data_IF_776106617608
#
_entry.id   IF_776106617608
#
_cell.length_a   1.000
_cell.length_b   1.000
_cell.length_c   1.000
_cell.angle_alpha   90.00
_cell.angle_beta   90.00
_cell.angle_gamma   90.00
#
_symmetry.space_group_name_H-M   'P 1'
#
loop_
_entity.id
_entity.type
_entity.pdbx_description
1 polymer ?
#
# COMPACT_ATOMS: atom_id res chain seq x y z
N UNK A 1 1.69 -51.53 6.64
CA UNK A 1 1.45 -52.45 4.84
C UNK A 1 1.72 -51.19 3.80
N UNK A 2 3.32 -50.93 3.55
CA UNK A 2 3.84 -51.01 2.77
C UNK A 2 3.42 -50.82 1.37
N UNK A 3 4.01 -49.22 0.89
CA UNK A 3 5.43 -49.78 -0.41
C UNK A 3 4.40 -49.44 -1.43
N UNK A 4 5.00 -48.55 -2.39
CA UNK A 4 6.39 -47.74 -2.89
C UNK A 4 6.23 -47.76 -4.40
N UNK A 5 7.47 -46.93 -4.53
CA UNK A 5 8.09 -46.48 -6.35
C UNK A 5 6.88 -46.13 -7.50
N UNK A 6 7.23 -45.50 -8.06
CA UNK A 6 8.31 -45.03 -9.34
C UNK A 6 8.24 -45.71 -10.44
N UNK A 7 7.95 -45.97 -11.71
CA UNK A 7 8.84 -45.81 -13.10
C UNK A 7 7.84 -45.65 -13.92
N UNK A 8 7.67 -44.95 -15.45
CA UNK A 8 8.42 -44.68 -16.00
C UNK A 8 8.18 -45.43 -17.49
N UNK A 9 7.77 -44.86 -19.25
CA UNK A 9 8.34 -45.21 -20.29
C UNK A 9 7.14 -46.07 -20.82
N UNK A 10 6.87 -45.59 -22.33
CA UNK A 10 7.09 -46.52 -23.57
C UNK A 10 6.57 -47.10 -23.94
N UNK A 11 5.59 -47.71 -24.72
CA UNK A 11 4.89 -46.98 -26.03
C UNK A 11 4.98 -48.89 -26.72
N UNK A 12 3.72 -48.86 -27.67
CA UNK A 12 3.87 -49.98 -28.87
C UNK A 12 3.01 -49.99 -29.98
N UNK A 13 3.20 -50.22 -31.01
CA UNK A 13 2.29 -50.24 -32.58
C UNK A 13 1.76 -51.95 -32.59
N UNK A 14 0.49 -51.91 -33.14
CA UNK A 14 0.56 -52.74 -34.72
C UNK A 14 -0.42 -53.41 -35.23
N UNK A 15 0.03 -53.55 -36.52
CA UNK A 15 -0.88 -53.99 -38.07
C UNK A 15 -2.49 -53.73 -38.05
N UNK A 16 -2.99 -54.14 -39.44
CA UNK A 16 -2.63 -54.26 -41.15
C UNK A 16 -3.49 -55.56 -41.15
N UNK A 17 -4.42 -55.65 -41.82
CA UNK A 17 -4.46 -56.44 -43.13
C UNK A 17 -6.04 -56.11 -43.85
N UNK A 18 -6.24 -56.17 -45.13
CA UNK A 18 -5.81 -56.67 -46.04
C UNK A 18 -6.96 -56.16 -47.43
N UNK A 19 -6.31 -57.36 -48.64
CA UNK A 19 -7.00 -56.71 -50.01
C UNK A 19 -8.10 -57.21 -50.55
N UNK A 20 -8.72 -56.37 -51.72
CA UNK A 20 -9.16 -56.99 -53.48
C UNK A 20 -10.00 -56.02 -53.99
N UNK A 21 -9.62 -55.98 -55.56
CA UNK A 21 -10.36 -55.75 -56.47
C UNK A 21 -11.40 -56.26 -56.72
N UNK A 22 -12.62 -54.85 -57.32
CA UNK A 22 -13.26 -55.25 -58.28
C UNK A 22 -14.37 -54.36 -59.17
N UNK A 23 -14.42 -54.07 -60.68
CA UNK A 23 -15.14 -54.29 -61.47
C UNK A 23 -15.66 -52.66 -61.82
N UNK A 24 -15.51 -52.36 -62.90
CA UNK A 24 -15.98 -51.52 -64.54
C UNK A 24 -17.25 -51.07 -64.50
N UNK A 25 -17.73 -49.71 -65.36
CA UNK A 25 -19.00 -49.23 -65.89
C UNK A 25 -18.50 -48.22 -65.84
N UNK A 26 -18.54 -46.95 -66.61
CA UNK A 26 -18.87 -46.66 -68.10
C UNK A 26 -20.28 -45.71 -68.19
N UNK A 27 -20.00 -44.81 -68.47
CA UNK A 27 -20.86 -43.64 -68.95
C UNK A 27 -20.17 -42.80 -69.94
N UNK A 28 -20.47 -42.99 -71.65
CA UNK A 28 -19.89 -42.16 -71.97
C UNK A 28 -20.79 -40.64 -72.50
N UNK A 29 -20.50 -40.01 -72.31
CA UNK A 29 -20.75 -38.95 -73.65
C UNK A 29 -19.90 -37.92 -73.95
N UNK A 30 -20.10 -38.11 -75.52
CA UNK A 30 -18.79 -37.85 -76.98
C UNK A 30 -19.15 -36.19 -77.11
N UNK A 31 -18.42 -35.14 -76.37
CA UNK A 31 -18.26 -34.10 -76.27
C UNK A 31 -16.49 -33.80 -77.34
N UNK A 32 -17.05 -33.32 -78.59
CA UNK A 32 -15.68 -33.02 -79.74
C UNK A 32 -15.01 -32.16 -79.27
N UNK A 33 -13.71 -32.70 -79.29
CA UNK A 33 -12.47 -32.23 -79.09
C UNK A 33 -12.08 -31.50 -80.65
N UNK A 34 -12.15 -30.72 -80.21
CA UNK A 34 -11.17 -29.31 -81.25
C UNK A 34 -9.78 -29.22 -80.62
N UNK A 35 -8.98 -29.94 -81.34
CA UNK A 35 -7.53 -29.83 -80.41
C UNK A 35 -7.37 -28.40 -81.14
N UNK A 36 -6.86 -27.74 -79.78
CA UNK A 36 -6.25 -26.66 -79.53
C UNK A 36 -5.01 -26.75 -79.07
N UNK A 37 -3.61 -27.37 -80.12
CA UNK A 37 -2.22 -27.35 -79.98
C UNK A 37 -1.81 -25.99 -78.70
N UNK A 38 -1.28 -26.54 -77.55
CA UNK A 38 -1.24 -25.87 -76.90
C UNK A 38 0.43 -25.61 -77.57
N UNK A 39 0.67 -24.32 -77.67
CA UNK A 39 2.05 -23.84 -78.19
C UNK A 39 3.01 -24.00 -76.62
N UNK A 40 4.06 -24.69 -76.88
CA UNK A 40 4.98 -24.71 -75.92
C UNK A 40 5.53 -23.47 -75.89
N UNK A 41 5.21 -22.27 -74.71
CA UNK A 41 6.21 -20.97 -75.06
C UNK A 41 7.18 -21.03 -74.13
N UNK A 42 8.42 -20.95 -75.33
CA UNK A 42 9.94 -21.46 -74.90
C UNK A 42 9.99 -19.84 -74.58
N UNK A 43 10.07 -19.59 -73.52
CA UNK A 43 10.80 -18.01 -72.85
C UNK A 43 12.03 -17.92 -73.72
N UNK A 44 12.19 -16.55 -73.94
CA UNK A 44 13.71 -16.82 -74.81
C UNK A 44 14.57 -16.89 -73.63
N UNK A 45 15.73 -17.34 -73.26
CA UNK A 45 16.60 -17.42 -72.63
C UNK A 45 16.72 -16.23 -71.96
N UNK A 46 17.34 -15.05 -72.24
CA UNK A 46 17.17 -13.77 -71.54
C UNK A 46 16.61 -12.91 -70.75
N UNK A 47 14.61 -13.70 -71.08
CA UNK A 47 13.98 -13.36 -69.91
C UNK A 47 13.88 -14.26 -68.59
N UNK A 48 14.38 -15.59 -68.89
CA UNK A 48 15.15 -15.95 -67.43
C UNK A 48 15.97 -16.19 -66.99
N UNK A 49 17.11 -15.10 -67.63
CA UNK A 49 18.11 -14.70 -66.89
C UNK A 49 17.51 -13.15 -65.99
N UNK A 50 16.92 -12.61 -66.82
CA UNK A 50 16.04 -11.27 -66.53
C UNK A 50 15.44 -11.26 -65.01
N UNK A 51 14.47 -12.60 -65.17
CA UNK A 51 13.45 -12.77 -63.61
C UNK A 51 14.54 -13.60 -62.77
N UNK A 52 15.61 -13.98 -62.88
CA UNK A 52 16.51 -14.54 -62.11
C UNK A 52 17.12 -13.37 -61.22
N UNK A 53 17.72 -12.73 -62.56
CA UNK A 53 18.04 -11.38 -61.67
C UNK A 53 17.43 -10.09 -60.45
N UNK A 54 16.67 -10.73 -60.90
CA UNK A 54 15.14 -9.43 -60.68
C UNK A 54 14.92 -10.14 -59.26
N UNK A 55 14.54 -11.24 -59.21
CA UNK A 55 14.82 -12.39 -57.68
C UNK A 55 16.32 -12.42 -56.58
N UNK A 56 17.38 -12.02 -57.33
CA UNK A 56 18.54 -12.44 -56.63
C UNK A 56 18.37 -10.61 -55.96
N UNK A 57 18.20 -9.60 -56.90
CA UNK A 57 18.58 -8.40 -56.46
C UNK A 57 17.60 -8.27 -55.48
N UNK A 58 15.68 -8.53 -55.25
CA UNK A 58 14.82 -8.98 -54.13
C UNK A 58 15.38 -9.17 -52.48
N UNK A 59 16.04 -10.59 -53.16
CA UNK A 59 16.71 -11.49 -51.98
C UNK A 59 17.97 -10.77 -51.23
N UNK A 60 19.37 -10.12 -52.44
CA UNK A 60 19.54 -8.95 -51.62
C UNK A 60 19.32 -7.89 -50.90
N UNK A 61 17.97 -7.26 -51.33
CA UNK A 61 17.81 -5.98 -50.07
C UNK A 61 16.53 -6.60 -49.32
N UNK A 62 15.79 -7.71 -49.24
CA UNK A 62 15.24 -8.84 -48.04
C UNK A 62 16.20 -8.85 -47.08
N UNK A 63 17.89 -9.65 -47.90
CA UNK A 63 19.08 -9.72 -46.61
C UNK A 63 19.64 -8.20 -45.87
N UNK A 64 19.55 -7.38 -46.60
CA UNK A 64 20.08 -6.39 -46.04
C UNK A 64 18.39 -5.60 -45.00
N UNK A 65 17.83 -5.33 -45.23
CA UNK A 65 16.80 -5.35 -44.35
C UNK A 65 17.10 -6.15 -42.69
N UNK A 66 16.84 -7.26 -42.77
CA UNK A 66 17.14 -8.14 -41.97
C UNK A 66 18.72 -7.45 -41.19
N UNK A 67 19.39 -7.42 -42.10
CA UNK A 67 20.50 -7.03 -41.40
C UNK A 67 20.75 -5.95 -40.55
N UNK A 68 19.89 -4.90 -40.94
CA UNK A 68 19.50 -3.76 -40.69
C UNK A 68 18.81 -3.59 -39.21
N UNK A 69 17.91 -4.38 -39.44
CA UNK A 69 16.73 -5.35 -38.21
C UNK A 69 17.87 -5.48 -37.57
N UNK A 70 18.48 -6.64 -37.53
CA UNK A 70 19.27 -6.87 -36.16
C UNK A 70 20.89 -6.11 -35.60
N UNK A 71 20.89 -5.42 -36.71
CA UNK A 71 22.10 -4.68 -36.42
C UNK A 71 21.45 -3.12 -35.20
N UNK A 72 20.28 -2.84 -35.88
CA UNK A 72 18.79 -2.09 -34.92
C UNK A 72 18.79 -2.63 -33.63
N UNK A 73 18.17 -3.94 -33.72
CA UNK A 73 17.91 -4.50 -32.26
C UNK A 73 19.07 -4.84 -31.52
N UNK A 74 20.40 -5.27 -32.07
CA UNK A 74 21.42 -5.04 -31.05
C UNK A 74 22.16 -3.42 -30.87
N UNK A 75 21.75 -2.50 -31.05
CA UNK A 75 22.28 -1.34 -31.10
C UNK A 75 21.32 -1.13 -30.04
N UNK A 76 19.78 -1.10 -30.08
CA UNK A 76 18.99 -1.02 -28.60
C UNK A 76 19.46 -1.99 -27.69
N UNK A 77 19.64 -2.97 -27.62
CA UNK A 77 20.42 -4.11 -26.58
C UNK A 77 21.25 -3.35 -25.84
N UNK A 78 22.82 -2.83 -26.90
CA UNK A 78 23.63 -1.83 -26.58
C UNK A 78 23.31 -0.93 -25.79
N UNK A 79 22.38 0.12 -26.04
CA UNK A 79 21.47 1.05 -25.61
C UNK A 79 20.96 1.06 -24.64
N UNK A 80 20.05 0.02 -24.16
CA UNK A 80 20.08 -0.24 -22.67
C UNK A 80 20.86 -0.87 -21.81
N UNK A 81 22.01 -1.52 -22.75
CA UNK A 81 23.34 -2.03 -21.48
C UNK A 81 24.16 -0.83 -21.22
N UNK A 82 24.08 0.06 -21.99
CA UNK A 82 25.39 1.00 -22.16
C UNK A 82 24.21 2.32 -21.10
N UNK A 83 22.79 2.56 -21.16
CA UNK A 83 21.76 3.10 -20.43
C UNK A 83 22.02 2.83 -19.29
N UNK A 84 22.32 1.49 -18.86
CA UNK A 84 22.70 0.70 -17.29
C UNK A 84 24.02 1.26 -16.90
N UNK A 85 24.63 2.61 -17.29
CA UNK A 85 25.77 3.39 -16.67
C UNK A 85 24.97 3.95 -15.72
N UNK A 86 25.41 3.92 -14.43
CA UNK A 86 25.02 3.94 -13.07
C UNK A 86 23.60 5.15 -13.01
N UNK A 87 22.75 4.06 -13.03
CA UNK A 87 21.10 4.56 -12.56
C UNK A 87 22.28 4.96 -11.44
N UNK A 88 21.73 6.46 -11.00
CA UNK A 88 22.40 7.07 -9.76
C UNK A 88 20.77 7.07 -9.20
N UNK A 89 20.55 6.13 -7.86
CA UNK A 89 19.25 6.24 -7.23
C UNK A 89 19.24 7.73 -6.79
N UNK A 90 18.64 8.49 -7.48
CA UNK A 90 18.49 9.98 -6.98
C UNK A 90 16.84 10.10 -5.78
N UNK A 91 16.11 8.67 -5.96
CA UNK A 91 15.24 8.54 -4.46
C UNK A 91 14.81 7.48 -4.54
N UNK A 92 13.96 7.29 -3.81
CA UNK A 92 13.22 6.17 -3.57
C UNK A 92 11.76 6.02 -2.82
N UNK A 93 11.00 5.02 -3.02
CA UNK A 93 10.17 5.04 -2.48
C UNK A 93 9.62 3.17 -1.96
N UNK A 94 8.90 3.09 -0.63
CA UNK A 94 9.05 1.89 -0.28
C UNK A 94 7.51 1.88 0.15
N UNK A 95 6.67 0.89 0.02
CA UNK A 95 5.34 0.63 0.78
C UNK A 95 4.96 -0.58 0.75
N UNK A 96 3.96 -1.07 1.05
CA UNK A 96 3.01 -2.53 1.29
C UNK A 96 2.85 -3.09 0.15
N UNK A 97 2.80 -2.44 -0.73
CA UNK A 97 2.38 -2.93 -2.06
C UNK A 97 3.69 -2.43 -3.56
N UNK A 98 3.92 -3.43 -4.10
CA UNK A 98 4.62 -3.30 -5.45
C UNK A 98 3.94 -1.87 -6.26
N UNK A 99 2.85 -2.21 -6.86
CA UNK A 99 2.29 -0.86 -7.76
C UNK A 99 2.01 0.46 -7.29
N UNK A 100 1.79 0.41 -6.05
CA UNK A 100 1.89 1.65 -5.06
C UNK A 100 2.96 2.47 -4.91
N UNK A 101 4.20 1.23 -4.73
CA UNK A 101 5.55 1.82 -4.48
C UNK A 101 6.01 2.15 -6.10
N UNK A 102 5.68 1.80 -7.12
CA UNK A 102 6.10 2.14 -8.57
C UNK A 102 4.92 3.25 -8.80
N UNK A 103 3.73 3.48 -8.55
CA UNK A 103 2.92 5.46 -8.61
C UNK A 103 3.95 6.22 -7.91
N UNK A 104 4.58 5.89 -6.79
CA UNK A 104 5.41 7.11 -5.84
C UNK A 104 6.33 7.27 -6.73
N UNK A 105 7.07 6.29 -7.60
CA UNK A 105 8.35 6.63 -7.86
C UNK A 105 7.89 7.57 -9.48
N UNK A 106 7.21 7.01 -9.79
CA UNK A 106 6.31 7.89 -11.36
C UNK A 106 6.33 9.01 -11.20
N UNK A 107 5.56 9.60 -9.71
CA UNK A 107 5.61 10.63 -9.67
C UNK A 107 6.85 11.33 -9.12
N UNK A 108 7.53 11.05 -8.77
CA UNK A 108 9.43 11.56 -8.32
C UNK A 108 9.74 11.56 -9.76
N UNK A 109 9.70 10.64 -11.09
CA UNK A 109 10.33 10.91 -12.15
C UNK A 109 9.48 11.71 -12.89
N UNK A 110 8.50 12.43 -12.64
CA UNK A 110 7.89 13.65 -13.34
C UNK A 110 8.25 14.65 -12.24
N UNK A 111 9.03 14.56 -11.71
CA UNK A 111 9.53 16.20 -10.77
C UNK A 111 8.62 16.30 -9.74
N UNK A 112 7.94 15.14 -9.29
CA UNK A 112 6.60 15.73 -8.02
C UNK A 112 8.45 15.78 -6.52
N UNK A 113 7.57 16.02 -5.93
CA UNK A 113 7.83 16.04 -4.42
C UNK A 113 8.11 14.57 -3.68
N UNK A 114 8.59 14.50 -2.76
CA UNK A 114 8.47 13.31 -2.05
C UNK A 114 7.07 13.13 -1.01
N UNK A 115 6.90 14.50 -1.13
CA UNK A 115 5.27 15.00 -0.46
C UNK A 115 4.08 14.05 -1.38
N UNK A 116 4.37 15.00 -2.73
CA UNK A 116 3.45 14.37 -3.95
C UNK A 116 3.73 13.02 -4.27
N UNK A 117 4.33 12.19 -4.10
CA UNK A 117 4.78 10.50 -3.94
C UNK A 117 4.29 9.84 -3.38
N UNK A 118 4.74 10.60 -1.84
CA UNK A 118 4.02 9.42 -0.70
C UNK A 118 2.54 9.44 -0.61
N UNK A 119 1.86 11.18 -1.03
CA UNK A 119 0.01 11.24 -1.21
C UNK A 119 -0.45 9.87 -2.30
N UNK A 120 0.46 9.72 -3.51
CA UNK A 120 -0.06 9.52 -4.58
C UNK A 120 0.05 7.85 -4.40
N UNK A 121 1.09 7.32 -3.65
CA UNK A 121 1.27 6.09 -3.08
C UNK A 121 0.05 5.29 -2.44
N UNK A 122 0.04 6.54 -1.04
CA UNK A 122 -1.03 6.33 -0.19
C UNK A 122 -2.23 6.14 -0.62
N UNK A 123 -2.79 7.36 -1.28
CA UNK A 123 -4.08 6.62 -2.36
C UNK A 123 -4.20 5.46 -3.04
N UNK A 124 -3.54 5.18 -3.61
CA UNK A 124 -2.99 3.58 -3.94
C UNK A 124 -3.41 2.77 -3.24
N UNK A 125 -2.60 2.56 -1.97
CA UNK A 125 -2.73 1.79 -0.88
C UNK A 125 -3.98 1.66 -0.65
N UNK A 126 -4.94 2.96 -0.54
CA UNK A 126 -6.84 2.99 0.13
C UNK A 126 -7.04 2.16 -1.08
N UNK A 127 -6.86 2.04 -2.32
CA UNK A 127 -6.91 1.13 -3.35
C UNK A 127 -7.73 -0.24 -3.12
N UNK A 128 -6.49 -1.18 -2.53
CA UNK A 128 -5.38 -2.30 -2.40
C UNK A 128 -5.95 -3.02 -1.04
N UNK A 129 -5.76 -1.83 -0.14
CA UNK A 129 -6.06 -2.28 1.14
C UNK A 129 -7.22 -1.29 2.13
N UNK A 130 -8.38 -1.09 1.48
CA UNK A 130 -9.13 -0.33 2.58
C UNK A 130 -9.51 -1.13 4.07
N UNK A 131 -9.00 -1.97 4.57
CA UNK A 131 -9.39 -2.48 5.78
C UNK A 131 -8.19 -2.05 6.26
N UNK A 132 -7.07 -1.47 5.67
CA UNK A 132 -6.21 -0.97 6.98
C UNK A 132 -6.43 0.66 6.67
N UNK A 133 -6.02 1.50 5.60
CA UNK A 133 -6.40 2.94 5.28
C UNK A 133 -7.24 2.88 3.90
N UNK A 134 -7.51 4.73 4.27
CA UNK A 134 -7.96 4.89 3.75
C UNK A 134 -8.95 6.30 3.86
N UNK A 135 -9.57 6.99 2.85
CA UNK A 135 -9.72 8.81 3.31
C UNK A 135 -10.97 9.15 4.21
N UNK A 136 -11.56 8.43 4.91
CA UNK A 136 -12.41 8.55 6.56
C UNK A 136 -11.28 7.80 7.53
N UNK A 137 -10.04 8.17 7.24
CA UNK A 137 -9.63 7.65 8.62
C UNK A 137 -8.27 8.83 8.75
N UNK A 138 -7.07 8.90 9.09
CA UNK A 138 -6.29 9.94 10.01
C UNK A 138 -4.53 9.22 9.37
N UNK A 139 -4.03 10.29 9.26
CA UNK A 139 -2.50 10.25 9.13
C UNK A 139 -1.45 10.89 10.25
N UNK A 140 -0.45 10.30 10.21
CA UNK A 140 0.37 10.72 11.15
C UNK A 140 1.69 11.75 9.97
N UNK A 141 1.83 12.75 9.77
CA UNK A 141 3.12 12.61 8.40
C UNK A 141 4.16 13.86 8.86
N UNK A 142 5.54 12.98 8.60
CA UNK A 142 6.92 13.63 9.27
C UNK A 142 7.55 13.57 7.93
N UNK A 143 7.93 15.14 7.50
CA UNK A 143 8.44 15.85 6.34
C UNK A 143 9.67 16.36 6.82
N UNK A 144 10.83 15.95 6.14
CA UNK A 144 12.22 16.86 6.49
C UNK A 144 12.24 17.29 5.41
N UNK A 145 12.66 18.69 5.43
CA UNK A 145 12.59 19.35 4.31
C UNK A 145 14.37 20.26 4.28
N UNK A 146 15.20 19.23 3.50
CA UNK A 146 16.30 19.59 3.43
C UNK A 146 17.26 21.16 3.43
N UNK A 147 15.89 22.12 2.88
CA UNK A 147 16.47 23.45 2.53
C UNK A 147 16.67 24.12 3.65
N UNK A 148 15.30 24.23 4.53
CA UNK A 148 15.52 24.66 6.04
C UNK A 148 16.35 23.69 6.62
N UNK A 149 16.61 22.48 6.27
CA UNK A 149 17.35 22.00 7.74
C UNK A 149 16.48 21.31 8.86
N UNK A 150 14.94 20.97 8.95
CA UNK A 150 14.03 21.25 9.79
C UNK A 150 13.05 19.54 8.95
N UNK A 151 12.62 19.31 10.41
CA UNK A 151 11.32 18.25 9.84
C UNK A 151 10.19 19.00 11.14
N UNK A 152 9.08 18.43 10.16
CA UNK A 152 7.69 18.83 10.34
C UNK A 152 7.35 17.80 10.59
N UNK A 153 6.16 17.86 11.35
CA UNK A 153 4.74 16.95 11.58
C UNK A 153 3.80 17.08 11.42
N UNK A 154 2.98 16.93 10.83
CA UNK A 154 1.59 17.61 10.50
C UNK A 154 1.07 16.12 10.77
N UNK A 155 0.12 15.88 12.04
CA UNK A 155 -0.92 15.31 13.13
C UNK A 155 -2.45 15.49 12.13
N UNK A 156 -2.56 14.65 11.59
CA UNK A 156 -3.92 14.42 11.15
C UNK A 156 -4.83 13.50 11.33
N UNK A 157 -4.64 13.29 13.22
CA UNK A 157 -5.42 12.39 13.87
C UNK A 157 -6.59 13.07 13.50
N UNK A 158 -7.72 11.91 13.76
CA UNK A 158 -8.97 12.00 14.06
C UNK A 158 -9.53 12.70 15.71
N UNK A 159 -10.20 13.65 15.71
CA UNK A 159 -10.71 14.17 16.55
C UNK A 159 -12.02 14.13 17.26
N UNK A 160 -12.35 13.74 18.46
CA UNK A 160 -13.63 13.46 19.12
C UNK A 160 -14.73 14.99 18.55
N UNK A 161 -15.89 14.44 17.84
CA UNK A 161 -16.75 15.79 18.16
C UNK A 161 -16.68 16.79 19.16
N UNK A 162 -17.61 17.61 18.89
CA UNK A 162 -17.75 19.11 19.68
C UNK A 162 -18.66 18.05 20.64
N UNK A 163 -19.42 17.24 20.52
CA UNK A 163 -21.02 17.04 21.03
C UNK A 163 -19.99 15.72 22.06
N UNK A 164 -19.04 15.26 21.73
CA UNK A 164 -18.47 14.00 22.36
C UNK A 164 -17.89 14.05 23.86
N UNK A 165 -18.89 14.03 24.80
CA UNK A 165 -19.05 14.36 26.14
C UNK A 165 -18.11 13.02 26.87
N UNK A 166 -17.94 13.25 28.10
CA UNK A 166 -17.30 12.30 28.96
C UNK A 166 -18.92 10.89 29.06
N UNK A 167 -19.61 11.35 28.98
CA UNK A 167 -21.16 10.44 29.02
C UNK A 167 -21.32 9.65 28.17
N UNK A 168 -20.83 10.84 26.42
CA UNK A 168 -20.89 9.79 25.67
C UNK A 168 -19.94 8.80 25.48
N UNK A 169 -18.85 9.45 25.93
CA UNK A 169 -17.91 8.00 25.80
C UNK A 169 -18.11 6.98 26.42
N UNK A 170 -18.23 6.92 27.60
CA UNK A 170 -18.55 5.63 28.58
C UNK A 170 -19.84 4.81 27.46
N UNK A 171 -20.60 5.36 26.26
CA UNK A 171 -21.18 4.60 25.65
C UNK A 171 -20.70 3.88 24.43
N UNK A 172 -19.44 4.53 23.88
CA UNK A 172 -18.69 4.10 22.68
C UNK A 172 -18.39 2.83 22.58
N UNK A 173 -18.90 1.92 21.79
CA UNK A 173 -18.63 0.64 21.30
C UNK A 173 -17.34 0.30 20.55
N UNK A 174 -16.57 -0.66 20.59
CA UNK A 174 -15.23 -0.55 19.27
C UNK A 174 -15.48 -0.11 17.93
N UNK A 175 -16.93 -0.82 17.51
CA UNK A 175 -17.82 -0.66 16.03
C UNK A 175 -19.26 0.37 16.53
N UNK A 176 -19.25 1.50 15.53
CA UNK A 176 -20.48 1.98 15.46
C UNK A 176 -20.27 3.65 14.94
N UNK A 177 -21.29 3.90 14.92
CA UNK A 177 -21.28 5.73 14.53
C UNK A 177 -20.77 6.69 15.39
N UNK A 178 -21.13 6.13 17.13
CA UNK A 178 -19.98 6.94 18.21
C UNK A 178 -18.94 6.87 18.33
N UNK A 179 -17.86 5.85 17.94
CA UNK A 179 -16.59 5.47 17.65
C UNK A 179 -15.92 5.85 16.79
N UNK A 180 -16.53 6.73 15.80
CA UNK A 180 -16.27 7.80 14.63
C UNK A 180 -15.88 9.22 14.79
N UNK A 181 -14.47 9.29 14.75
CA UNK A 181 -14.30 10.88 14.77
C UNK A 181 -13.96 11.23 13.62
N UNK A 182 -13.92 13.06 13.71
CA UNK A 182 -13.53 13.56 12.78
C UNK A 182 -12.49 13.42 11.60
N UNK A 183 -12.70 12.84 10.36
CA UNK A 183 -11.65 12.54 9.49
C UNK A 183 -10.59 12.76 9.08
N UNK A 184 -9.46 12.72 9.31
CA UNK A 184 -7.89 13.71 9.41
C UNK A 184 -7.38 13.63 7.73
N UNK A 185 -7.54 12.75 7.14
CA UNK A 185 -6.72 12.19 6.44
C UNK A 185 -5.99 13.25 5.06
N UNK A 186 -7.66 13.10 4.27
CA UNK A 186 -7.33 14.40 3.15
C UNK A 186 -6.98 15.77 3.21
N UNK A 187 -7.67 15.94 4.45
CA UNK A 187 -7.24 17.78 5.30
C UNK A 187 -5.38 17.46 5.68
N UNK A 188 -5.01 16.30 6.14
CA UNK A 188 -3.43 16.31 6.33
C UNK A 188 -2.92 16.83 5.22
N UNK A 189 -3.27 15.60 4.01
CA UNK A 189 -2.70 15.46 2.94
C UNK A 189 -2.82 16.94 1.98
N UNK A 190 -3.83 17.45 2.08
CA UNK A 190 -4.18 18.83 1.69
C UNK A 190 -2.91 20.02 2.11
N UNK A 191 -3.03 19.78 3.35
CA UNK A 191 -1.93 20.42 4.16
C UNK A 191 -0.33 20.79 3.80
N UNK A 192 -0.05 19.03 3.69
CA UNK A 192 1.16 18.90 3.58
C UNK A 192 1.53 19.32 1.80
N UNK A 193 0.50 18.85 1.03
CA UNK A 193 0.70 19.15 -0.46
C UNK A 193 0.99 20.61 -0.51
N UNK A 194 -0.12 21.64 0.20
CA UNK A 194 -0.10 22.94 -0.31
C UNK A 194 1.59 23.58 -0.12
N UNK A 195 2.09 22.73 1.44
CA UNK A 195 3.17 23.42 2.07
C UNK A 195 4.64 22.64 0.96
N UNK A 196 4.13 21.46 0.48
CA UNK A 196 5.87 20.99 -0.02
C UNK A 196 5.40 20.28 -1.39
N UNK A 197 4.41 20.38 -1.85
CA UNK A 197 3.63 19.65 -3.21
C UNK A 197 4.27 20.55 -4.33
N UNK A 198 4.55 20.11 -5.89
CA UNK A 198 5.21 20.18 -6.84
C UNK A 198 4.65 20.60 -7.51
N UNK A 199 3.54 18.60 -7.63
CA UNK A 199 2.43 18.63 -9.14
C UNK A 199 1.36 19.31 -8.65
N UNK A 200 0.66 19.59 -9.73
CA UNK A 200 -1.02 19.78 -9.45
C UNK A 200 -1.39 18.38 -8.75
N UNK A 201 -2.32 19.44 -7.15
CA UNK A 201 -3.27 18.22 -6.66
C UNK A 201 -3.82 17.02 -6.99
N UNK A 202 -4.62 17.51 -8.66
CA UNK A 202 -5.39 16.55 -8.99
C UNK A 202 -4.59 15.36 -10.10
N UNK A 203 -3.35 15.42 -10.13
CA UNK A 203 -2.26 15.01 -10.65
C UNK A 203 -1.97 13.51 -9.81
N UNK A 204 -1.91 13.47 -8.38
CA UNK A 204 -1.77 12.73 -7.29
C UNK A 204 -3.03 11.69 -7.61
N UNK A 205 -4.30 11.98 -7.63
CA UNK A 205 -5.43 11.11 -7.79
C UNK A 205 -5.28 10.08 -8.94
N UNK A 206 -4.52 10.83 -10.40
CA UNK A 206 -4.99 10.34 -11.66
C UNK A 206 -4.66 8.55 -11.52
N UNK A 207 -3.52 8.21 -11.10
CA UNK A 207 -2.95 6.77 -11.11
C UNK A 207 -3.97 6.23 -10.06
N UNK A 208 -4.44 6.25 -8.67
CA UNK A 208 -5.62 5.99 -8.46
C UNK A 208 -6.66 5.73 -8.66
N UNK A 209 -7.02 6.91 -9.90
CA UNK A 209 -8.36 6.83 -10.62
C UNK A 209 -8.25 6.08 -11.69
N UNK A 210 -7.16 5.57 -12.37
CA UNK A 210 -7.34 4.32 -13.26
C UNK A 210 -7.11 3.29 -12.65
N UNK A 211 -6.39 3.05 -12.11
CA UNK A 211 -6.85 1.77 -11.48
C UNK A 211 -8.17 1.64 -11.03
N UNK A 212 -9.02 2.26 -10.55
CA UNK A 212 -10.10 1.88 -9.79
C UNK A 212 -11.02 1.86 -11.06
N UNK A 213 -10.59 2.74 -12.52
CA UNK A 213 -11.43 2.63 -13.89
C UNK A 213 -11.83 0.93 -14.15
N UNK A 214 -10.47 0.28 -14.06
CA UNK A 214 -10.36 -1.02 -14.03
C UNK A 214 -11.18 -1.93 -13.36
N UNK A 215 -10.79 -1.70 -12.29
CA UNK A 215 -11.22 -2.48 -11.07
C UNK A 215 -9.87 -2.67 -10.05
N UNK A 216 -10.11 -3.48 -8.97
CA UNK A 216 -9.00 -3.80 -8.24
C UNK A 216 -9.20 -5.41 -8.21
N UNK A 217 -7.82 -6.04 -7.68
CA UNK A 217 -7.80 -7.58 -7.62
C UNK A 217 -8.12 -8.10 -6.34
N UNK A 218 -8.60 -8.29 -5.20
CA UNK A 218 -8.94 -8.52 -3.67
C UNK A 218 -7.88 -9.16 -3.56
N UNK A 219 -7.28 -8.09 -2.86
CA UNK A 219 -5.91 -9.40 -1.65
C UNK A 219 -6.43 -10.29 -0.87
N UNK A 220 -5.22 -11.19 -0.57
CA UNK A 220 -5.58 -12.07 0.33
C UNK A 220 -6.19 -11.75 1.70
N UNK A 221 -5.17 -10.65 2.32
CA UNK A 221 -5.63 -9.77 3.63
C UNK A 221 -6.94 -9.30 3.19
N UNK A 222 -7.35 -8.78 2.16
CA UNK A 222 -9.15 -8.27 1.86
C UNK A 222 -10.16 -9.60 1.89
N UNK A 223 -9.80 -10.69 1.40
CA UNK A 223 -10.73 -11.66 1.60
C UNK A 223 -10.54 -11.74 3.59
N UNK A 224 -9.59 -11.78 3.94
CA UNK A 224 -9.24 -12.40 5.45
C UNK A 224 -10.25 -11.31 6.24
N UNK A 225 -9.74 -10.03 6.09
CA UNK A 225 -11.14 -9.37 6.55
C UNK A 225 -12.31 -9.06 6.25
N UNK A 226 -12.72 -9.01 5.45
CA UNK A 226 -14.34 -9.61 4.94
C UNK A 226 -14.98 -10.39 5.53
N UNK A 227 -14.43 -11.74 5.38
CA UNK A 227 -14.61 -13.24 6.06
C UNK A 227 -14.85 -12.11 7.59
N UNK A 228 -13.56 -12.04 8.26
CA UNK A 228 -13.81 -11.64 9.65
C UNK A 228 -15.16 -10.79 9.93
N UNK A 229 -15.34 -9.64 9.13
CA UNK A 229 -16.32 -8.83 9.47
C UNK A 229 -17.45 -9.68 9.29
N UNK A 230 -17.82 -10.67 8.59
CA UNK A 230 -19.08 -11.68 8.14
C UNK A 230 -18.97 -12.67 9.33
N UNK A 231 -17.94 -12.61 9.93
CA UNK A 231 -17.43 -13.91 11.07
C UNK A 231 -18.29 -13.65 12.35
N UNK A 232 -18.06 -11.92 13.02
CA UNK A 232 -18.06 -11.50 13.24
C UNK A 232 -19.35 -10.61 13.86
N UNK A 233 -20.28 -10.38 12.54
CA UNK A 233 -21.96 -10.32 12.38
C UNK A 233 -23.01 -11.08 13.01
N UNK A 234 -21.97 -12.41 12.20
CA UNK A 234 -22.96 -13.78 12.61
C UNK A 234 -22.84 -14.44 14.20
N UNK A 235 -21.89 -14.04 14.61
CA UNK A 235 -21.11 -14.48 16.18
C UNK A 235 -22.38 -13.63 17.23
N UNK A 236 -22.51 -11.76 16.59
CA UNK A 236 -22.85 -11.05 18.12
C UNK A 236 -24.26 -10.56 17.30
N UNK A 237 -25.44 -10.88 16.36
CA UNK A 237 -26.36 -10.36 16.04
C UNK A 237 -27.04 -11.38 15.10
N UNK A 238 -26.43 -12.24 14.52
CA UNK A 238 -27.18 -13.35 13.29
C UNK A 238 -27.51 -12.85 12.47
N UNK A 239 -27.05 -11.53 12.05
CA UNK A 239 -27.34 -10.84 10.65
C UNK A 239 -26.11 -11.15 9.86
N UNK A 240 -26.47 -11.25 8.57
CA UNK A 240 -25.77 -11.25 7.81
C UNK A 240 -24.45 -10.23 7.38
N UNK A 241 -23.84 -9.98 6.22
CA UNK A 241 -23.22 -9.03 6.03
C UNK A 241 -23.93 -8.12 4.71
N UNK A 242 -24.69 -8.67 4.29
CA UNK A 242 -25.66 -8.59 2.95
C UNK A 242 -26.39 -7.09 4.18
N UNK A 243 -27.01 -7.99 5.24
CA UNK A 243 -27.83 -7.17 5.93
C UNK A 243 -27.54 -6.25 6.68
N UNK A 244 -25.96 -5.79 7.40
CA UNK A 244 -25.54 -5.14 7.96
C UNK A 244 -25.10 -4.57 7.51
N UNK A 245 -24.59 -4.89 6.16
CA UNK A 245 -23.68 -3.64 5.79
C UNK A 245 -23.83 -4.01 3.91
N UNK A 246 -25.07 -3.55 3.48
CA UNK A 246 -25.28 -3.92 1.82
C UNK A 246 -24.17 -3.22 1.35
N UNK A 247 -23.93 -1.89 1.13
CA UNK A 247 -22.78 -1.24 0.43
C UNK A 247 -21.35 -1.41 0.70
N UNK A 248 -20.88 -2.74 1.82
CA UNK A 248 -20.09 -3.28 1.60
C UNK A 248 -20.07 -4.69 0.90
N UNK A 249 -21.12 -5.14 0.98
CA UNK A 249 -20.97 -6.77 0.58
C UNK A 249 -21.47 -6.53 -1.12
N UNK A 250 -21.90 -4.95 -1.58
CA UNK A 250 -21.87 -4.89 -3.41
C UNK A 250 -20.41 -4.96 -3.57
N UNK A 251 -19.67 -4.54 -2.54
CA UNK A 251 -18.08 -4.47 -3.05
C UNK A 251 -17.55 -5.87 -2.73
N UNK A 252 -17.47 -6.70 -1.71
CA UNK A 252 -16.88 -7.76 -1.07
C UNK A 252 -16.82 -8.90 -1.33
N UNK A 253 -18.79 -8.93 -1.62
CA UNK A 253 -19.43 -10.47 -1.69
C UNK A 253 -20.01 -10.52 -3.30
N UNK A 254 -20.26 -11.64 -3.83
CA UNK A 254 -20.76 -12.10 -4.36
C UNK A 254 -22.30 -12.25 -4.40
N UNK A 255 -23.01 -12.58 -5.48
CA UNK A 255 -24.72 -12.18 -5.03
C UNK A 255 -25.51 -13.21 -4.50
N UNK A 256 -24.56 -14.53 -3.84
CA UNK A 256 -24.85 -15.36 -2.65
C UNK A 256 -24.55 -15.19 -1.82
N UNK A 257 -24.47 -13.63 -0.80
CA UNK A 257 -23.72 -12.87 0.23
C UNK A 257 -22.33 -13.86 0.52
N UNK A 258 -21.48 -14.59 -0.43
CA UNK A 258 -20.02 -15.46 -0.13
C UNK A 258 -19.55 -14.32 -0.01
N UNK A 259 -18.12 -14.29 0.16
CA UNK A 259 -16.95 -13.01 0.13
C UNK A 259 -16.21 -13.33 -1.43
N UNK A 260 -15.77 -12.34 -1.88
CA UNK A 260 -15.42 -12.93 -3.26
C UNK A 260 -13.56 -13.12 -2.59
N UNK A 261 -13.20 -13.96 -3.50
CA UNK A 261 -11.80 -14.86 -3.60
C UNK A 261 -10.54 -13.71 -3.79
N UNK A 262 -9.56 -13.86 -3.38
CA UNK A 262 -8.18 -13.76 -4.17
C UNK A 262 -8.51 -13.48 -5.38
N UNK A 263 -7.50 -12.34 -6.06
CA UNK A 263 -7.92 -12.53 -7.28
C UNK A 263 -8.86 -11.89 -8.53
N UNK A 264 -10.28 -11.97 -7.59
CA UNK A 264 -11.38 -11.71 -7.94
C UNK A 264 -11.53 -10.12 -8.08
N UNK A 265 -11.72 -9.16 -9.19
CA UNK A 265 -12.26 -8.26 -9.60
C UNK A 265 -13.08 -7.45 -8.67
N UNK A 266 -12.63 -6.08 -7.76
CA UNK A 266 -13.91 -5.81 -6.86
C UNK A 266 -14.17 -3.98 -8.07
N UNK A 267 -14.93 -3.90 -7.66
CA UNK A 267 -15.14 -2.54 -8.31
C UNK A 267 -15.87 -1.49 -7.32
N UNK A 268 -14.85 -0.47 -7.46
CA UNK A 268 -15.71 0.95 -6.07
C UNK A 268 -16.05 1.97 -6.95
N UNK A 269 -17.19 1.96 -7.67
CA UNK A 269 -17.54 3.19 -8.45
C UNK A 269 -17.55 4.27 -7.76
N UNK A 270 -18.93 3.90 -6.35
CA UNK A 270 -18.87 5.03 -5.85
C UNK A 270 -18.02 6.24 -5.46
N UNK A 271 -16.51 4.98 -4.74
CA UNK A 271 -15.19 5.80 -3.96
C UNK A 271 -14.27 6.27 -5.46
N UNK A 272 -14.80 5.73 -6.91
CA UNK A 272 -14.09 6.38 -7.58
C UNK A 272 -14.62 8.03 -7.88
N UNK A 273 -16.11 7.87 -7.98
CA UNK A 273 -16.31 9.54 -7.89
C UNK A 273 -16.02 10.21 -6.94
N UNK A 274 -16.10 9.77 -5.78
CA UNK A 274 -15.42 10.64 -4.58
C UNK A 274 -14.03 11.44 -4.89
N UNK A 275 -13.64 10.09 -5.32
CA UNK A 275 -12.09 10.38 -5.86
C UNK A 275 -11.83 11.70 -6.83
N UNK A 276 -12.60 11.21 -7.83
CA UNK A 276 -12.54 12.23 -8.80
C UNK A 276 -13.05 13.48 -8.32
N UNK A 277 -13.72 13.66 -7.47
CA UNK A 277 -14.67 15.17 -6.98
C UNK A 277 -13.65 15.70 -6.37
N UNK A 278 -12.77 14.86 -5.08
CA UNK A 278 -11.74 15.18 -4.27
C UNK A 278 -10.39 15.86 -5.38
N UNK A 279 -9.98 15.55 -6.16
CA UNK A 279 -8.72 15.73 -7.28
C UNK A 279 -9.55 16.97 -7.64
N UNK A 280 -10.75 17.29 -8.01
CA UNK A 280 -11.07 18.50 -8.79
C UNK A 280 -11.70 19.99 -7.82
N UNK A 281 -12.06 19.09 -6.70
CA UNK A 281 -12.16 20.40 -5.69
C UNK A 281 -11.42 20.72 -4.37
N UNK A 282 -10.30 19.85 -4.52
CA UNK A 282 -9.77 19.64 -2.89
C UNK A 282 -9.93 19.11 -2.36
N UNK A 283 -9.78 19.35 -0.60
CA UNK A 283 -9.88 18.60 0.20
C UNK A 283 -11.14 18.93 1.05
N UNK A 284 -11.59 20.24 0.60
CA UNK A 284 -13.05 21.27 0.97
C UNK A 284 -14.33 20.28 0.48
N UNK A 285 -14.08 19.19 -0.66
CA UNK A 285 -14.98 18.62 -1.39
C UNK A 285 -15.72 17.68 0.44
N UNK A 286 -14.59 16.86 0.67
CA UNK A 286 -14.87 16.65 2.53
C UNK A 286 -14.92 17.31 3.64
N UNK A 287 -15.12 18.47 3.86
CA UNK A 287 -14.83 18.90 4.80
C UNK A 287 -15.97 20.57 4.88
N UNK A 288 -16.37 20.84 3.62
CA UNK A 288 -17.06 21.91 3.66
C UNK A 288 -18.05 22.13 2.15
N UNK A 289 -17.82 21.20 1.02
CA UNK A 289 -18.92 20.81 0.14
C UNK A 289 -19.85 19.40 0.08
N UNK A 290 -20.45 19.43 -1.04
CA UNK A 290 -21.28 18.20 -0.62
C UNK A 290 -20.90 17.32 -0.57
N UNK A 291 -19.61 16.51 -0.19
CA UNK A 291 -19.10 15.71 -0.02
C UNK A 291 -19.00 15.32 1.90
N UNK A 292 -19.15 16.79 2.46
CA UNK A 292 -18.88 17.02 3.93
C UNK A 292 -20.83 16.74 4.01
N UNK A 293 -21.68 17.14 3.10
CA UNK A 293 -23.47 17.16 3.11
C UNK A 293 -23.84 15.66 3.72
N UNK A 294 -23.28 15.27 2.25
CA UNK A 294 -23.38 13.49 2.53
C UNK A 294 -23.05 12.58 3.22
N UNK A 295 -21.78 13.07 4.09
CA UNK A 295 -20.92 11.87 4.74
C UNK A 295 -21.90 12.24 6.26
N UNK A 296 -22.22 13.57 6.72
CA UNK A 296 -22.89 13.94 7.86
C UNK A 296 -24.44 13.60 7.55
N UNK A 297 -25.04 13.64 6.41
CA UNK A 297 -26.54 12.63 6.54
C UNK A 297 -26.56 11.62 6.81
N UNK A 298 -25.43 10.59 6.20
CA UNK A 298 -25.28 9.05 6.38
C UNK A 298 -24.92 9.11 7.37
N UNK A 299 -23.74 9.47 8.43
CA UNK A 299 -23.76 9.23 9.84
C UNK A 299 -24.88 9.56 10.91
N UNK A 300 -25.17 10.94 10.68
CA UNK A 300 -26.38 11.17 11.43
C UNK A 300 -27.40 9.76 11.60
N UNK A 301 -27.89 9.38 10.65
CA UNK A 301 -29.04 8.44 10.01
C UNK A 301 -28.62 7.55 11.11
N UNK A 302 -27.27 6.97 11.38
CA UNK A 302 -26.91 6.06 12.11
C UNK A 302 -26.67 6.38 13.23
N UNK A 303 -26.59 7.57 13.60
CA UNK A 303 -26.61 7.72 15.31
C UNK A 303 -25.50 8.43 15.52
N UNK A 304 -24.47 8.71 15.14
CA UNK A 304 -23.33 9.52 15.01
C UNK A 304 -23.89 11.13 15.36
N UNK A 305 -23.21 11.74 16.61
CA UNK A 305 -22.79 13.07 16.84
C UNK A 305 -21.97 14.07 16.39
N UNK A 306 -21.72 13.52 15.46
CA UNK A 306 -20.67 14.40 14.26
C UNK A 306 -21.58 15.46 13.29
N UNK A 307 -20.97 16.67 13.42
CA UNK A 307 -21.78 17.65 12.86
C UNK A 307 -20.80 18.28 11.69
N UNK A 308 -21.96 19.36 10.61
CA UNK A 308 -20.92 20.14 9.51
C UNK A 308 -19.47 20.61 10.44
N UNK A 309 -20.36 21.20 11.06
CA UNK A 309 -19.36 22.71 12.06
C UNK A 309 -18.15 21.69 12.51
N UNK A 310 -18.64 20.63 13.06
CA UNK A 310 -16.95 19.17 13.10
C UNK A 310 -15.88 19.15 12.02
N UNK A 311 -16.66 19.07 10.56
CA UNK A 311 -15.57 18.85 9.24
C UNK A 311 -15.53 20.75 9.32
N UNK A 312 -15.92 21.24 8.77
CA UNK A 312 -15.20 22.93 8.66
C UNK A 312 -14.48 23.43 9.50
N UNK A 313 -14.32 23.17 10.99
CA UNK A 313 -13.60 23.38 11.95
C UNK A 313 -12.14 22.74 11.70
N UNK A 314 -12.17 21.15 11.18
CA UNK A 314 -11.02 20.62 11.54
C UNK A 314 -9.73 20.96 10.63
N UNK A 315 -8.92 21.19 11.86
CA UNK A 315 -7.31 21.65 11.25
C UNK A 315 -6.68 20.24 11.28
N UNK A 316 -5.49 20.23 10.98
CA UNK A 316 -4.62 18.94 11.66
C UNK A 316 -3.45 20.01 12.17
N UNK A 317 -3.19 19.25 13.20
CA UNK A 317 -2.16 19.69 14.41
C UNK A 317 -0.77 19.83 13.59
N UNK A 318 -0.14 21.07 13.45
CA UNK A 318 1.67 21.06 12.58
C UNK A 318 2.21 21.79 13.64
N UNK A 319 3.27 20.72 14.07
CA UNK A 319 4.50 21.28 15.42
C UNK A 319 6.07 20.87 14.42
N UNK A 320 6.77 21.19 15.13
CA UNK A 320 8.04 20.23 15.09
C UNK A 320 8.16 19.21 15.69
N UNK A 321 9.15 18.08 14.70
CA UNK A 321 9.33 17.02 15.23
C UNK A 321 9.89 16.51 16.71
N UNK A 322 9.40 16.30 17.69
CA UNK A 322 10.19 15.15 18.37
C UNK A 322 11.69 15.23 18.22
N UNK A 323 13.07 15.47 18.67
CA UNK A 323 14.28 15.01 18.07
C UNK A 323 14.74 14.55 19.49
N UNK A 324 15.42 13.52 19.18
CA UNK A 324 15.97 12.36 19.75
C UNK A 324 17.30 11.97 19.45
N UNK A 325 18.36 12.13 20.08
CA UNK A 325 19.52 11.26 19.31
C UNK A 325 19.36 10.00 20.18
N UNK A 326 20.00 8.98 19.01
CA UNK A 326 19.59 8.00 19.25
C UNK A 326 21.10 6.85 19.07
N UNK A 327 22.17 7.79 18.39
CA UNK A 327 23.43 7.21 18.45
C UNK A 327 24.64 8.28 17.77
N UNK A 328 26.07 8.01 17.64
CA UNK A 328 26.72 9.41 17.27
C UNK A 328 26.57 9.72 15.70
N UNK A 329 26.35 11.47 15.82
CA UNK A 329 25.50 11.55 14.28
C UNK A 329 24.30 11.10 13.61
N UNK A 330 23.46 10.42 14.40
CA UNK A 330 21.93 9.90 14.26
C UNK A 330 21.08 10.57 15.22
N UNK A 331 20.01 11.24 14.91
CA UNK A 331 18.85 11.87 15.27
C UNK A 331 17.84 11.17 15.11
N UNK A 332 16.92 10.19 15.42
CA UNK A 332 15.43 9.94 15.42
C UNK A 332 14.95 11.62 15.49
N UNK A 333 14.11 11.53 14.37
CA UNK A 333 12.50 12.85 14.11
C UNK A 333 11.25 11.88 14.45
N UNK A 334 10.68 12.38 15.25
CA UNK A 334 9.01 11.24 15.28
C UNK A 334 7.95 12.28 15.68
N UNK A 335 7.27 12.10 16.74
CA UNK A 335 6.21 13.11 16.69
C UNK A 335 6.27 12.86 18.07
N UNK A 336 5.70 13.99 18.90
CA UNK A 336 5.65 14.31 20.15
C UNK A 336 4.04 14.02 20.76
N UNK A 337 3.56 14.03 19.51
CA UNK A 337 1.99 13.86 20.39
C UNK A 337 1.68 12.34 20.27
N UNK A 338 0.75 12.34 21.07
CA UNK A 338 -0.03 10.41 21.56
C UNK A 338 -0.14 9.74 20.49
N UNK A 339 1.18 8.78 20.34
CA UNK A 339 1.58 7.94 19.61
C UNK A 339 2.98 6.89 19.79
N UNK A 340 2.72 6.54 19.39
CA UNK A 340 4.12 4.76 19.39
C UNK A 340 5.30 5.90 19.06
N UNK A 341 5.63 7.41 18.38
CA UNK A 341 6.18 7.77 18.65
C UNK A 341 7.90 8.15 19.20
N UNK A 342 6.62 8.54 20.35
CA UNK A 342 7.22 9.05 22.04
C UNK A 342 8.08 7.87 22.67
N UNK A 343 6.96 6.53 21.89
CA UNK A 343 7.76 5.30 22.94
C UNK A 343 8.86 4.50 22.44
N UNK A 344 8.52 4.85 21.07
CA UNK A 344 10.03 4.62 20.06
C UNK A 344 11.47 5.60 20.43
N UNK A 345 11.28 6.48 21.16
CA UNK A 345 12.30 7.56 21.19
C UNK A 345 12.97 7.61 22.77
N UNK A 346 11.66 6.87 23.47
CA UNK A 346 12.40 6.39 24.81
C UNK A 346 13.12 5.32 24.94
N UNK A 347 12.46 4.17 24.02
CA UNK A 347 12.88 3.02 24.17
C UNK A 347 14.19 3.20 23.91
N UNK A 348 14.22 3.94 22.77
CA UNK A 348 16.45 3.99 21.56
C UNK A 348 16.81 4.93 22.62
N UNK A 349 16.46 5.78 23.44
CA UNK A 349 17.41 6.37 23.68
C UNK A 349 17.51 5.42 25.51
N UNK A 350 16.91 5.00 26.34
CA UNK A 350 16.99 4.17 27.44
C UNK A 350 17.76 2.83 26.77
N UNK A 351 17.94 2.02 25.94
CA UNK A 351 19.24 1.42 25.14
C UNK A 351 20.27 2.10 25.15
N UNK A 352 20.87 3.49 24.73
CA UNK A 352 22.00 3.83 24.67
C UNK A 352 23.05 3.36 25.84
N UNK A 353 22.62 3.40 27.39
CA UNK A 353 22.85 2.84 27.74
C UNK A 353 23.57 1.54 28.62
N UNK A 354 23.23 0.55 27.07
CA UNK A 354 23.83 -0.99 27.80
C UNK A 354 24.79 -1.44 26.32
N UNK A 355 25.13 -0.86 25.13
CA UNK A 355 25.80 -0.75 24.58
C UNK A 355 25.75 -1.70 23.52
N UNK A 356 24.42 -1.81 22.95
CA UNK A 356 23.90 -3.34 21.95
C UNK A 356 24.47 -3.18 21.02
N UNK A 357 25.35 -4.35 20.72
CA UNK A 357 26.33 -4.51 19.39
C UNK A 357 25.51 -5.95 18.90
N UNK A 358 26.33 -6.87 17.81
CA UNK A 358 26.06 -7.46 16.82
C UNK A 358 26.69 -8.93 17.99
N UNK A 359 27.53 -8.78 19.09
CA UNK A 359 27.59 -9.74 19.73
C UNK A 359 26.48 -10.10 21.05
N UNK A 360 26.07 -8.84 20.93
CA UNK A 360 24.49 -9.06 22.25
C UNK A 360 23.90 -10.38 21.78
N UNK A 361 23.62 -10.27 20.35
CA UNK A 361 22.46 -11.19 19.36
C UNK A 361 23.29 -12.39 19.28
N UNK A 362 24.59 -12.86 20.29
CA UNK A 362 25.37 -14.13 19.81
C UNK A 362 24.30 -15.41 20.45
N UNK A 363 24.42 -16.68 20.35
CA UNK A 363 23.69 -17.50 21.32
C UNK A 363 24.16 -17.43 22.82
N UNK A 364 25.15 -17.00 23.47
CA UNK A 364 25.62 -16.94 24.89
C UNK A 364 24.94 -15.80 25.65
N UNK A 365 24.44 -14.96 24.60
CA UNK A 365 24.03 -13.63 24.95
C UNK A 365 22.05 -13.51 24.55
N UNK A 366 21.69 -14.11 24.02
CA UNK A 366 20.42 -13.41 23.12
C UNK A 366 19.42 -13.48 24.38
N UNK A 367 19.55 -14.59 25.16
CA UNK A 367 18.19 -14.61 26.00
C UNK A 367 18.61 -13.79 26.95
N UNK A 368 19.83 -12.86 27.30
CA UNK A 368 19.78 -11.83 28.42
C UNK A 368 19.22 -10.40 27.61
N UNK A 369 19.75 -10.46 25.94
CA UNK A 369 19.35 -9.20 25.20
C UNK A 369 18.19 -8.83 24.77
N UNK A 370 17.22 -9.98 25.03
CA UNK A 370 15.53 -9.93 24.89
C UNK A 370 15.49 -9.83 26.00
N UNK A 371 15.59 -10.42 27.58
CA UNK A 371 15.01 -9.63 28.56
C UNK A 371 15.57 -8.38 28.75
N UNK A 372 16.37 -7.86 28.29
CA UNK A 372 16.54 -6.45 28.32
C UNK A 372 15.72 -5.50 27.60
N UNK A 373 15.41 -6.01 26.17
CA UNK A 373 14.89 -5.37 25.52
C UNK A 373 13.34 -5.50 26.15
N UNK A 374 12.49 -6.52 26.58
CA UNK A 374 11.37 -6.79 26.80
C UNK A 374 10.99 -6.13 28.11
N UNK A 375 12.28 -6.15 28.87
CA UNK A 375 11.58 -4.87 30.44
C UNK A 375 11.65 -3.71 30.22
N UNK A 376 12.34 -3.05 29.00
CA UNK A 376 12.54 -1.52 28.53
C UNK A 376 11.17 -1.44 27.58
N UNK A 377 10.95 -2.28 26.71
CA UNK A 377 9.35 -1.94 26.32
C UNK A 377 8.47 -2.26 27.15
N UNK A 378 8.55 -2.56 28.45
CA UNK A 378 7.07 -2.57 29.48
C UNK A 378 7.75 -1.03 30.13
N UNK A 379 9.26 -1.04 30.44
CA UNK A 379 8.64 0.54 30.93
C UNK A 379 8.21 1.59 29.95
N UNK A 380 8.51 1.36 28.73
CA UNK A 380 7.58 2.48 27.88
C UNK A 380 6.39 2.51 28.14
N UNK A 381 5.52 1.57 28.47
CA UNK A 381 4.22 1.79 28.67
C UNK A 381 3.82 2.66 29.65
N UNK A 382 4.46 2.57 30.70
CA UNK A 382 4.38 3.95 31.40
C UNK A 382 4.35 5.07 31.19
N UNK A 383 5.19 6.05 30.01
CA UNK A 383 5.12 7.18 29.22
C UNK A 383 3.65 7.13 28.88
N UNK A 384 3.32 5.92 27.89
CA UNK A 384 1.96 5.78 27.28
C UNK A 384 0.42 6.28 27.77
N UNK A 385 1.02 6.05 29.58
CA UNK A 385 -0.50 6.80 30.27
C UNK A 385 -0.01 8.26 30.36
N UNK A 386 1.15 8.60 30.43
CA UNK A 386 1.11 10.31 30.72
C UNK A 386 1.62 11.10 29.83
N UNK A 387 1.13 10.90 28.64
CA UNK A 387 0.99 11.49 27.63
C UNK A 387 -0.52 12.03 26.70
N UNK A 388 -0.75 12.75 26.27
CA UNK A 388 -1.72 12.60 25.39
C UNK A 388 -2.20 13.77 24.69
N UNK A 389 -3.61 13.95 24.06
CA UNK A 389 -3.34 15.04 22.76
C UNK A 389 -2.63 16.05 22.89
N UNK A 390 -1.66 16.64 22.39
CA UNK A 390 -1.12 17.68 22.67
C UNK A 390 -2.42 19.37 22.08
N UNK A 391 -2.91 19.29 21.55
CA UNK A 391 -4.24 20.29 21.34
C UNK A 391 -4.80 20.69 23.13
N UNK A 392 -4.94 19.25 24.15
CA UNK A 392 -6.06 19.10 24.75
C UNK A 392 -4.93 18.88 26.01
N UNK A 393 -4.13 18.47 25.80
CA UNK A 393 -2.89 18.23 27.56
C UNK A 393 -1.99 19.19 27.37
N UNK A 394 -2.18 19.57 28.84
CA UNK A 394 -1.07 20.68 29.41
C UNK A 394 0.14 19.94 30.21
N UNK A 395 0.95 20.97 29.88
CA UNK A 395 2.43 20.86 30.06
C UNK A 395 3.21 19.44 29.55
N UNK A 396 2.17 19.00 28.47
CA UNK A 396 3.43 17.73 27.77
C UNK A 396 4.89 17.91 27.25
N UNK A 397 5.27 19.07 27.08
CA UNK A 397 6.71 19.54 27.42
C UNK A 397 7.48 19.36 28.21
N UNK A 398 6.82 19.56 29.42
CA UNK A 398 7.40 19.03 31.25
C UNK A 398 7.46 18.25 31.13
N UNK A 399 6.62 17.03 30.68
CA UNK A 399 6.37 15.63 30.52
C UNK A 399 7.24 14.68 30.04
N UNK A 400 7.47 15.03 29.15
CA UNK A 400 8.30 14.42 28.22
C UNK A 400 9.76 14.76 28.68
N UNK A 401 10.15 16.25 29.26
CA UNK A 401 11.69 16.45 29.31
C UNK A 401 11.72 15.83 30.88
N UNK A 402 10.99 15.23 31.76
CA UNK A 402 11.03 14.33 33.15
C UNK A 402 11.56 13.02 32.34
N UNK A 403 10.47 12.13 31.33
CA UNK A 403 10.93 11.07 31.01
C UNK A 403 11.67 10.91 30.02
N UNK A 404 12.71 11.92 29.21
CA UNK A 404 13.50 11.83 28.73
C UNK A 404 14.77 12.26 29.45
N UNK A 405 14.88 12.90 30.62
CA UNK A 405 15.60 12.97 31.62
C UNK A 405 16.80 11.73 32.02
N UNK A 406 18.19 12.27 32.09
CA UNK A 406 19.47 11.29 32.26
C UNK A 406 18.59 10.46 34.06
N UNK A 407 18.17 11.08 34.63
CA UNK A 407 17.82 10.95 36.21
C UNK A 407 16.50 9.62 36.13
N UNK A 408 15.46 9.82 34.82
CA UNK A 408 14.38 9.16 34.64
C UNK A 408 15.17 7.54 34.30
N UNK A 409 16.11 7.88 32.84
CA UNK A 409 16.18 6.67 32.24
C UNK A 409 17.46 5.81 33.35
N UNK A 410 18.12 6.36 34.37
CA UNK A 410 19.08 6.04 35.27
C UNK A 410 18.35 5.31 36.16
N UNK A 411 17.22 5.87 36.64
CA UNK A 411 15.71 5.30 37.79
C UNK A 411 15.73 3.14 36.98
N UNK A 412 14.99 3.99 35.34
CA UNK A 412 14.52 2.46 34.61
C UNK A 412 15.59 1.23 34.45
N UNK A 413 17.16 1.93 34.45
CA UNK A 413 18.21 1.07 34.42
C UNK A 413 18.49 0.02 35.86
N UNK A 414 18.11 0.78 36.79
CA UNK A 414 18.21 0.68 37.87
C UNK A 414 17.02 -0.66 38.98
N UNK A 415 15.90 -0.41 38.03
CA UNK A 415 14.63 -1.10 38.31
C UNK A 415 14.88 -2.70 37.39
N UNK A 416 15.85 -2.64 36.00
CA UNK A 416 16.01 -3.83 35.33
C UNK A 416 17.31 -4.48 36.13
N UNK A 417 16.07 -6.14 36.34
CA UNK A 417 16.58 -7.03 37.22
C UNK A 417 17.39 -7.87 35.51
N UNK A 418 18.83 -8.55 35.21
CA UNK A 418 18.71 -9.11 34.48
C UNK A 418 18.43 -10.47 34.32
N UNK A 419 17.67 -11.18 35.44
CA UNK A 419 17.53 -12.18 35.55
C UNK A 419 15.73 -12.84 35.90
N UNK A 420 15.10 -11.52 36.16
CA UNK A 420 14.07 -11.38 36.79
C UNK A 420 13.01 -10.31 35.84
N UNK A 421 12.02 -10.38 35.58
CA UNK A 421 11.00 -9.58 35.63
C UNK A 421 10.40 -8.95 37.26
N UNK A 422 10.44 -7.40 37.13
CA UNK A 422 9.23 -6.97 38.06
C UNK A 422 7.90 -7.15 38.51
N UNK A 423 7.06 -6.52 39.64
CA UNK A 423 5.90 -7.13 39.41
C UNK A 423 5.32 -5.81 38.48
N UNK A 424 3.86 -6.50 37.96
CA UNK A 424 3.65 -6.02 36.76
C UNK A 424 3.12 -4.34 37.54
N UNK A 425 2.47 -4.14 39.12
CA UNK A 425 1.95 -2.65 39.25
C UNK A 425 3.41 -1.94 38.95
N UNK A 426 4.07 -1.94 39.00
CA UNK A 426 5.81 -0.97 38.84
C UNK A 426 5.90 -0.57 37.33
N UNK A 427 5.31 -1.30 36.30
CA UNK A 427 5.05 -1.09 34.92
C UNK A 427 3.50 -0.03 34.61
N UNK A 428 2.61 -0.94 35.61
CA UNK A 428 1.18 -0.33 35.73
C UNK A 428 0.56 0.81 36.20
N UNK A 429 1.00 1.31 37.03
CA UNK A 429 0.43 2.39 38.18
C UNK A 429 -0.36 3.17 37.71
N UNK A 430 -0.94 2.69 35.82
CA UNK A 430 -2.01 3.70 35.54
C UNK A 430 -2.65 2.76 34.62
N UNK A 431 -2.41 1.02 34.04
CA UNK A 431 -3.11 0.43 33.44
C UNK A 431 -4.38 0.29 34.24
N UNK A 432 -5.42 0.58 33.64
CA UNK A 432 -6.73 0.27 33.48
C UNK A 432 -7.16 -1.14 33.25
N UNK A 433 -7.60 -2.29 33.37
CA UNK A 433 -7.73 -3.84 32.80
C UNK A 433 -8.43 -3.96 31.94
N UNK A 434 -8.80 -2.87 31.11
CA UNK A 434 -9.47 -2.49 29.73
C UNK A 434 -8.49 -2.49 28.46
N UNK A 435 -7.50 -2.78 28.52
CA UNK A 435 -6.84 -3.20 27.54
C UNK A 435 -7.26 -4.62 26.55
N UNK A 436 -8.06 -5.10 26.44
CA UNK A 436 -8.41 -6.05 26.19
C UNK A 436 -6.59 -6.79 25.09
N UNK A 437 -6.65 -8.58 24.71
CA UNK A 437 -5.35 -8.40 24.28
C UNK A 437 -5.46 -8.02 23.12
N UNK A 438 -3.56 -7.11 22.58
CA UNK A 438 -3.60 -5.93 21.45
C UNK A 438 -3.72 -6.93 20.21
N UNK A 439 -5.16 -6.56 19.32
CA UNK A 439 -5.11 -7.04 18.28
C UNK A 439 -3.96 -6.53 17.15
N UNK A 440 -3.87 -7.43 16.48
CA UNK A 440 -2.82 -7.04 15.03
C UNK A 440 -4.10 -6.25 14.26
N UNK A 441 -3.65 -5.50 14.43
CA UNK A 441 -4.59 -4.68 13.69
C UNK A 441 -4.25 -3.80 12.51
N UNK A 442 -4.31 -4.02 11.16
CA UNK A 442 -3.19 -3.65 9.68
C UNK A 442 -3.73 -1.72 9.86
N UNK A 443 -2.50 -1.13 9.45
CA UNK A 443 -2.04 0.25 9.13
C UNK A 443 -1.24 0.45 7.65
N UNK A 444 -1.71 1.41 7.06
CA UNK A 444 -0.66 1.66 5.69
C UNK A 444 0.75 2.42 5.97
N UNK A 445 1.92 2.44 5.80
CA UNK A 445 2.81 2.94 5.97
C UNK A 445 3.61 3.34 4.54
N UNK A 446 4.17 4.60 4.38
CA UNK A 446 5.00 4.78 3.58
C UNK A 446 6.18 5.33 3.80
N UNK A 447 7.46 5.16 2.88
CA UNK A 447 8.61 6.29 3.23
C UNK A 447 8.93 6.59 1.80
N UNK A 448 9.26 7.75 1.61
CA UNK A 448 10.04 8.42 0.39
C UNK A 448 11.26 9.39 0.81
N UNK A 449 12.29 8.81 0.05
CA UNK A 449 13.28 9.87 -0.16
C UNK A 449 13.35 10.26 -1.51
N UNK A 450 13.21 11.66 -1.75
CA UNK A 450 12.81 12.86 -3.23
C UNK A 450 14.72 12.48 -3.41
N UNK A 451 14.36 12.75 -4.81
CA UNK A 451 15.93 13.23 -5.19
C UNK A 451 16.64 14.85 -5.01
N UNK A 452 15.77 15.80 -4.06
CA UNK A 452 16.41 16.90 -3.54
C UNK A 452 17.21 16.42 -2.29
N UNK A 453 16.56 15.33 -1.57
CA UNK A 453 16.68 15.00 -0.54
C UNK A 453 16.03 15.42 0.71
N UNK A 454 15.22 15.80 0.19
CA UNK A 454 13.59 15.76 1.26
C UNK A 454 13.43 14.12 1.32
N UNK A 455 13.00 13.75 2.65
CA UNK A 455 12.18 12.79 2.68
C UNK A 455 10.66 12.62 3.84
N UNK A 456 10.05 12.01 3.29
CA UNK A 456 8.52 12.12 3.90
C UNK A 456 8.51 10.19 4.96
N UNK A 457 7.71 10.46 5.40
CA UNK A 457 7.26 9.50 6.38
C UNK A 457 5.72 9.54 6.67
N UNK A 458 5.07 8.49 6.19
CA UNK A 458 3.53 8.73 6.60
C UNK A 458 2.80 7.52 6.90
N UNK A 459 2.37 7.49 8.05
CA UNK A 459 1.50 6.37 8.56
C UNK A 459 0.20 6.50 8.65
N UNK A 460 -0.65 5.98 8.03
CA UNK A 460 -2.54 6.14 7.55
C UNK A 460 -3.23 4.64 8.24
N UNK A 461 -4.01 5.14 8.81
CA UNK A 461 -5.29 4.23 9.47
C UNK A 461 -6.79 4.54 9.36
N UNK A 462 -7.41 3.84 9.20
CA UNK A 462 -9.01 3.93 9.35
C UNK A 462 -9.37 3.61 11.04
N UNK A 463 -8.08 2.99 12.25
CA UNK A 463 -8.42 2.12 13.04
C UNK A 463 -9.75 1.09 12.78
N UNK A 464 -9.58 0.33 14.05
CA UNK A 464 -10.96 -1.10 13.81
C UNK A 464 -11.64 -1.16 14.59
#
# INVERSE_FOLDING_TARGET
MESGMFRRRLGETNHIDGINNSHANGDTEEGSYKAKTFKKYRYPKRFIILVFLVVMIIAANYMGIIGISSKLEYMLKLSDSVIKRRLVTTGAVAADNLECSQIGRDILLRHGSAVDAAIATLLCCHNIHPHSSGIGGSSIIIIYDPKENKTVVINAKAVSPAKGTHEVRMNITAVGPLSIGIPGEIMGYWEAHQRYGKLPWKELFAPSIAMLEKGVGMTKDGVKSAEFVKLRLSERSNETLEDAYPELCEIFCHENGEVRQEGEIIHRLTYLQTLRKIAKYGADYLYSGEGAELLISDLQKQGSILTLDDLKNYQPLIMESLKQQIADGIVLHTTADHSGGILLAFILKTLQGYNITRESFSAANEVKTYHLLTEIFKFSSTIYHSVGDARFTKDMDKTLKTYYSENFIQSVHNFIDPTKTQDAELYNKFVSDSFGQGRDEGTTHVSVLGPDGDAVSITSSINH
#
